data_IF_951561257161
#
_entry.id   IF_951561257161
#
_cell.length_a   1.000
_cell.length_b   1.000
_cell.length_c   1.000
_cell.angle_alpha   90.00
_cell.angle_beta   90.00
_cell.angle_gamma   90.00
#
_symmetry.space_group_name_H-M   'P 1'
#
loop_
_entity.id
_entity.type
_entity.pdbx_description
1 polymer ?
#
# COMPACT_ATOMS: atom_id res chain seq x y z
N UNK A 1 -7.06 32.01 6.02
CA UNK A 1 -7.76 31.27 4.94
C UNK A 1 -6.81 30.49 4.02
N UNK A 2 -6.49 31.77 3.27
CA UNK A 2 -5.49 31.01 1.85
C UNK A 2 -4.71 29.72 2.04
N UNK A 3 -3.79 30.27 3.07
CA UNK A 3 -2.76 29.23 3.82
C UNK A 3 -3.31 27.67 3.89
N UNK A 4 -4.35 27.46 4.54
CA UNK A 4 -5.10 26.05 4.49
C UNK A 4 -5.37 25.47 3.76
N UNK A 5 -5.77 26.03 2.53
CA UNK A 5 -6.13 25.42 1.61
C UNK A 5 -4.84 25.34 0.52
N UNK A 6 -4.00 25.81 0.50
CA UNK A 6 -3.12 25.40 -0.32
C UNK A 6 -2.00 24.26 0.52
N UNK A 7 -2.08 24.19 1.74
CA UNK A 7 -1.31 23.19 2.14
C UNK A 7 -2.08 21.27 2.48
N UNK A 8 -3.12 21.53 2.46
CA UNK A 8 -4.59 20.50 2.13
C UNK A 8 -4.14 20.06 0.89
N UNK A 9 -4.32 21.14 0.02
CA UNK A 9 -3.86 20.70 -1.44
C UNK A 9 -2.82 19.68 -1.66
N UNK A 10 -1.68 20.73 -1.04
CA UNK A 10 -0.15 19.53 -1.09
C UNK A 10 -0.14 18.38 -0.90
N UNK A 11 -0.32 18.57 0.43
CA UNK A 11 -0.77 16.72 1.50
C UNK A 11 -2.01 16.02 0.59
N UNK A 12 -2.50 16.55 -0.14
CA UNK A 12 -3.60 15.67 -0.81
C UNK A 12 -2.45 14.90 -1.91
N UNK A 13 -1.68 15.49 -2.95
CA UNK A 13 -1.17 15.47 -3.92
C UNK A 13 0.22 14.46 -3.70
N UNK A 14 0.44 14.36 -2.30
CA UNK A 14 1.83 14.00 -1.53
C UNK A 14 1.38 12.32 -1.56
N UNK A 15 -0.43 12.35 -1.04
CA UNK A 15 -1.06 10.60 -0.65
C UNK A 15 -1.61 10.21 -1.79
N UNK A 16 -1.78 11.05 -3.23
CA UNK A 16 -1.90 10.21 -4.45
C UNK A 16 -0.62 9.69 -4.86
N UNK A 17 0.56 10.11 -4.84
CA UNK A 17 1.74 9.81 -5.30
C UNK A 17 1.64 8.57 -4.27
N UNK A 18 2.13 8.51 -2.81
CA UNK A 18 2.71 7.32 -2.24
C UNK A 18 1.33 6.27 -2.30
N UNK A 19 0.04 6.28 -2.44
CA UNK A 19 -0.50 5.23 -2.14
C UNK A 19 -0.61 4.77 -4.17
N UNK A 20 -0.22 5.52 -4.92
CA UNK A 20 -0.04 5.16 -6.51
C UNK A 20 1.11 4.16 -6.33
N UNK A 21 2.56 5.06 -5.80
CA UNK A 21 3.48 3.98 -5.92
C UNK A 21 3.30 2.48 -4.62
N UNK A 22 2.51 2.80 -3.96
CA UNK A 22 2.36 1.12 -3.32
C UNK A 22 1.31 0.45 -3.60
N UNK A 23 0.61 1.04 -4.78
CA UNK A 23 0.10 0.53 -5.84
C UNK A 23 0.48 -0.88 -7.10
N UNK A 24 1.44 0.14 -6.84
CA UNK A 24 2.53 -0.13 -8.34
C UNK A 24 3.50 -1.51 -7.86
N UNK A 25 4.11 -1.02 -6.36
CA UNK A 25 4.73 -2.34 -5.72
C UNK A 25 4.28 -3.43 -5.66
N UNK A 26 2.90 -3.53 -4.87
CA UNK A 26 2.04 -4.68 -4.46
C UNK A 26 1.43 -4.89 -5.38
N UNK A 27 0.62 -4.52 -6.94
CA UNK A 27 0.20 -5.08 -8.03
C UNK A 27 1.93 -5.58 -8.77
N UNK A 28 3.17 -5.50 -8.39
CA UNK A 28 4.52 -6.48 -8.71
C UNK A 28 4.60 -7.48 -8.29
N UNK A 29 4.24 -8.01 -6.40
CA UNK A 29 4.22 -9.26 -6.06
C UNK A 29 3.67 -10.25 -6.72
N UNK A 30 2.67 -10.33 -7.02
CA UNK A 30 2.28 -11.85 -7.87
C UNK A 30 2.84 -12.12 -9.23
N UNK A 31 3.34 -10.87 -9.72
CA UNK A 31 4.77 -11.32 -11.07
C UNK A 31 5.34 -12.27 -10.54
N UNK A 32 6.28 -11.51 -9.61
CA UNK A 32 7.41 -12.32 -8.81
C UNK A 32 7.07 -13.10 -8.12
N UNK A 33 6.24 -13.44 -7.40
CA UNK A 33 5.53 -14.62 -6.90
C UNK A 33 5.41 -16.00 -7.98
N UNK A 34 4.83 -15.30 -8.96
CA UNK A 34 3.94 -16.37 -10.01
C UNK A 34 5.64 -16.44 -11.39
N UNK A 35 6.78 -15.68 -10.98
CA UNK A 35 7.86 -15.87 -11.80
C UNK A 35 8.63 -17.28 -11.11
N UNK A 36 8.59 -16.63 -10.09
CA UNK A 36 9.15 -17.80 -8.75
C UNK A 36 8.48 -19.47 -9.10
N UNK A 37 6.92 -19.22 -9.00
CA UNK A 37 6.28 -20.55 -8.73
C UNK A 37 6.64 -20.77 -10.33
N UNK A 38 6.65 -20.56 -11.46
CA UNK A 38 7.10 -20.76 -12.52
C UNK A 38 8.91 -21.37 -12.89
N UNK A 39 9.36 -21.44 -11.81
CA UNK A 39 10.74 -22.05 -11.95
C UNK A 39 11.81 -21.18 -12.28
N UNK A 40 11.52 -19.76 -12.41
CA UNK A 40 12.71 -18.54 -12.07
C UNK A 40 12.76 -18.22 -10.56
N UNK A 41 13.56 -18.89 -10.06
CA UNK A 41 13.94 -19.31 -8.66
C UNK A 41 14.61 -17.54 -8.37
N UNK A 42 15.49 -16.69 -9.44
CA UNK A 42 15.52 -15.17 -8.84
C UNK A 42 14.47 -14.29 -8.48
N UNK A 43 13.47 -14.79 -9.24
CA UNK A 43 11.97 -13.98 -8.61
C UNK A 43 11.64 -13.92 -7.46
N UNK A 44 12.10 -14.93 -6.63
CA UNK A 44 11.86 -15.08 -5.24
C UNK A 44 12.68 -13.83 -4.19
N UNK A 45 13.72 -13.19 -4.98
CA UNK A 45 14.79 -12.41 -4.55
C UNK A 45 14.00 -10.80 -4.68
N UNK A 46 13.54 -11.08 -5.89
CA UNK A 46 13.14 -10.01 -6.14
C UNK A 46 11.32 -9.55 -5.73
N UNK A 47 10.34 -10.45 -4.90
CA UNK A 47 9.36 -10.89 -4.32
C UNK A 47 10.23 -10.98 -2.39
N UNK A 48 10.67 -10.77 -2.20
CA UNK A 48 10.74 -10.38 -0.84
C UNK A 48 11.52 -8.80 -1.16
N UNK A 49 12.72 -8.86 -1.66
CA UNK A 49 13.10 -7.13 -1.79
C UNK A 49 11.32 -6.08 -2.06
N UNK A 50 10.21 -6.60 -3.16
CA UNK A 50 9.28 -6.12 -2.64
C UNK A 50 8.33 -6.04 -2.10
N UNK A 51 8.41 -6.96 -1.01
CA UNK A 51 7.66 -6.75 0.03
C UNK A 51 8.26 -6.11 0.93
N UNK A 52 9.67 -6.25 1.23
CA UNK A 52 10.05 -4.79 2.29
C UNK A 52 9.30 -3.84 1.11
N UNK A 53 9.56 -3.18 0.11
CA UNK A 53 9.24 -1.81 -0.45
C UNK A 53 7.67 -1.65 -0.11
N UNK A 54 6.93 -2.81 -0.43
CA UNK A 54 5.29 -2.68 -0.16
C UNK A 54 5.16 -2.00 1.61
N UNK A 55 6.01 -3.05 2.48
CA UNK A 55 5.85 -2.56 4.00
C UNK A 55 6.68 -1.36 4.28
N UNK A 56 7.56 -0.69 3.88
CA UNK A 56 7.66 0.97 4.00
C UNK A 56 6.80 1.72 3.26
N UNK A 57 6.23 1.44 1.98
CA UNK A 57 5.73 1.94 1.44
C UNK A 57 4.39 2.40 2.03
N UNK A 58 3.57 1.46 2.75
CA UNK A 58 2.40 1.06 3.82
C UNK A 58 2.22 2.07 5.38
N UNK A 59 3.51 2.24 5.30
CA UNK A 59 4.29 2.94 6.56
C UNK A 59 4.21 4.64 6.53
N UNK A 60 5.09 4.80 5.44
CA UNK A 60 5.05 6.17 5.03
C UNK A 60 3.45 6.38 4.64
N UNK A 61 2.86 5.75 3.72
CA UNK A 61 1.13 6.33 3.25
C UNK A 61 0.41 5.91 4.88
N UNK A 62 0.55 5.98 6.32
CA UNK A 62 0.42 5.72 7.50
C UNK A 62 0.72 7.40 7.62
N UNK A 63 1.62 7.35 7.98
CA UNK A 63 2.21 9.25 7.97
C UNK A 63 1.77 10.14 7.37
N UNK A 64 1.82 9.95 6.06
CA UNK A 64 1.39 11.00 5.10
C UNK A 64 -0.50 10.99 5.39
N UNK A 65 -1.20 9.89 5.74
CA UNK A 65 -2.72 10.17 5.68
C UNK A 65 -2.79 10.51 6.93
N UNK A 66 -2.20 10.79 8.26
CA UNK A 66 -2.16 11.31 9.56
C UNK A 66 -1.78 13.01 9.29
N UNK A 67 -1.15 13.36 8.32
CA UNK A 67 -0.99 14.27 7.91
C UNK A 67 -1.77 15.16 7.30
N UNK A 68 -2.27 14.20 6.45
CA UNK A 68 -3.69 15.08 5.81
C UNK A 68 -4.42 15.36 6.73
N UNK A 69 -4.92 13.62 7.36
CA UNK A 69 -6.07 14.43 8.42
C UNK A 69 -5.76 15.34 9.69
N UNK A 70 -4.95 15.85 9.62
CA UNK A 70 -4.21 16.84 10.28
C UNK A 70 -4.99 17.82 9.94
N UNK A 71 -4.33 17.67 9.03
CA UNK A 71 -4.80 19.26 7.77
C UNK A 71 -6.66 19.36 7.18
N UNK A 72 -6.94 18.88 7.87
CA UNK A 72 -8.76 18.49 7.58
C UNK A 72 -9.00 18.00 6.35
N UNK A 73 -8.06 16.87 6.11
CA UNK A 73 -8.27 16.31 4.93
C UNK A 73 -8.90 14.75 5.34
N UNK A 74 -9.52 13.84 4.22
CA UNK A 74 -10.23 13.10 4.86
C UNK A 74 -9.60 12.01 5.51
N UNK A 75 -10.58 11.46 6.60
CA UNK A 75 -10.13 10.69 7.72
C UNK A 75 -9.60 9.35 7.57
N UNK A 76 -10.74 8.90 6.52
CA UNK A 76 -10.61 7.34 6.10
C UNK A 76 -9.38 6.74 5.66
N UNK A 77 -8.54 7.73 5.24
CA UNK A 77 -7.64 7.11 4.53
C UNK A 77 -6.28 6.72 5.68
N UNK A 78 -6.21 7.60 6.72
CA UNK A 78 -5.61 7.17 7.61
C UNK A 78 -6.03 5.59 8.25
N UNK A 79 -7.12 5.36 8.36
CA UNK A 79 -8.12 4.07 8.95
C UNK A 79 -7.37 3.05 7.69
N UNK A 80 -7.61 3.21 6.79
CA UNK A 80 -7.60 2.34 5.58
C UNK A 80 -6.10 2.25 5.61
N UNK A 81 -5.06 2.93 5.59
CA UNK A 81 -3.51 2.60 5.88
C UNK A 81 -3.21 1.95 6.66
N UNK A 82 -3.94 2.43 8.05
CA UNK A 82 -3.07 1.63 9.14
C UNK A 82 -3.96 -0.12 8.93
N UNK A 83 -5.19 -0.56 8.47
CA UNK A 83 -5.50 -2.09 8.30
C UNK A 83 -4.81 -2.18 7.12
N UNK A 84 -4.25 -1.66 6.37
CA UNK A 84 -3.63 -2.36 4.82
C UNK A 84 -2.19 -2.75 5.22
N UNK A 85 -1.64 -1.57 5.86
CA UNK A 85 -0.14 -1.73 6.80
C UNK A 85 -0.47 -3.36 7.82
N UNK A 86 -1.54 -2.97 8.77
CA UNK A 86 -1.75 -4.63 9.58
C UNK A 86 -1.51 -5.93 8.28
N UNK A 87 -2.55 -5.61 7.85
CA UNK A 87 -2.68 -6.77 7.03
C UNK A 87 -1.09 -7.02 5.90
N UNK A 88 -0.67 -6.10 5.25
CA UNK A 88 0.45 -6.54 4.95
C UNK A 88 1.90 -7.45 5.86
N UNK A 89 1.59 -6.78 7.28
CA UNK A 89 2.17 -6.98 8.31
C UNK A 89 2.32 -8.73 8.89
N UNK A 90 0.83 -9.12 8.70
CA UNK A 90 0.38 -10.75 8.70
C UNK A 90 0.63 -11.30 7.29
N UNK A 91 0.29 -10.57 6.23
CA UNK A 91 1.21 -10.93 5.34
C UNK A 91 2.35 -11.53 4.71
N UNK A 92 3.17 -10.21 5.24
CA UNK A 92 4.90 -10.80 4.95
C UNK A 92 4.74 -12.06 6.31
N UNK A 93 4.26 -12.27 7.24
CA UNK A 93 4.86 -13.16 8.40
C UNK A 93 4.14 -14.26 7.72
N UNK A 94 3.44 -14.80 7.15
CA UNK A 94 2.59 -15.57 6.42
C UNK A 94 3.62 -16.09 5.50
N UNK A 95 4.40 -15.27 4.49
CA UNK A 95 5.23 -15.33 3.65
C UNK A 95 6.37 -15.86 4.37
N UNK A 96 6.68 -15.03 5.18
CA UNK A 96 8.46 -16.35 5.57
C UNK A 96 7.98 -17.37 6.02
N UNK A 97 6.54 -17.99 7.00
CA UNK A 97 6.28 -18.98 7.82
C UNK A 97 6.30 -20.06 6.29
N UNK A 98 5.71 -19.43 5.52
CA UNK A 98 5.48 -20.65 3.94
C UNK A 98 3.84 -21.32 4.12
N UNK A 99 2.95 -20.29 4.80
CA UNK A 99 1.80 -20.00 4.80
C UNK A 99 0.87 -19.64 3.63
N UNK A 100 0.81 -20.55 2.60
CA UNK A 100 0.63 -20.21 1.24
C UNK A 100 -1.52 -20.17 1.10
N UNK A 101 -1.50 -20.85 2.08
CA UNK A 101 -3.03 -21.09 2.39
C UNK A 101 -4.02 -19.92 2.72
N UNK A 102 -2.52 -18.87 3.81
CA UNK A 102 -3.32 -17.72 4.23
C UNK A 102 -2.73 -16.30 3.36
N UNK A 103 -1.63 -16.41 2.73
CA UNK A 103 -0.46 -15.66 2.18
C UNK A 103 -1.07 -15.20 0.86
N UNK A 104 -1.40 -16.40 0.28
CA UNK A 104 -2.46 -16.46 -1.52
C UNK A 104 -3.46 -15.52 -1.27
N UNK A 105 -5.01 -16.05 -0.93
CA UNK A 105 -5.83 -15.42 -0.35
C UNK A 105 -5.81 -13.83 0.24
N UNK A 106 -4.53 -13.28 1.34
CA UNK A 106 -4.58 -12.17 1.94
C UNK A 106 -3.82 -11.52 1.11
N UNK A 107 -2.73 -11.98 -0.15
CA UNK A 107 -1.77 -11.03 -0.73
C UNK A 107 -3.00 -10.29 -1.91
N UNK A 108 -3.99 -11.32 -2.32
CA UNK A 108 -5.12 -10.51 -3.28
C UNK A 108 -6.13 -9.48 -2.89
N UNK A 109 -6.59 -9.72 -1.64
CA UNK A 109 -7.57 -9.31 -0.55
C UNK A 109 -6.92 -7.33 -0.41
N UNK A 110 -4.97 -7.59 0.09
CA UNK A 110 -4.46 -6.43 -0.34
C UNK A 110 -4.39 -5.54 -1.08
N UNK A 111 -3.79 -6.35 -2.56
CA UNK A 111 -3.63 -5.88 -4.02
C UNK A 111 -5.26 -5.26 -4.09
N UNK A 112 -6.25 -5.47 -3.83
CA UNK A 112 -7.98 -5.03 -3.97
C UNK A 112 -7.75 -3.73 -3.21
N UNK A 113 -7.45 -4.33 -1.86
CA UNK A 113 -7.88 -3.02 -0.94
C UNK A 113 -6.59 -1.65 -1.46
N UNK A 114 -5.34 -1.85 -2.19
CA UNK A 114 -4.74 -0.73 -2.07
C UNK A 114 -5.47 -0.19 -3.40
N UNK A 115 -5.73 -0.71 -4.64
CA UNK A 115 -5.87 -0.09 -5.38
C UNK A 115 -7.46 0.37 -5.44
N UNK A 116 -8.56 -0.13 -4.36
CA UNK A 116 -9.78 0.68 -4.20
C UNK A 116 -9.35 1.39 -3.35
N UNK A 117 -7.99 2.08 -2.85
CA UNK A 117 -7.96 3.12 -1.80
C UNK A 117 -6.96 3.86 -3.02
N UNK A 118 -6.40 3.45 -3.92
CA UNK A 118 -5.48 4.13 -5.08
C UNK A 118 -7.13 5.29 -5.28
N UNK A 119 -7.63 4.36 -6.29
CA UNK A 119 -8.94 5.36 -6.51
C UNK A 119 -9.88 6.19 -5.86
N UNK A 120 -9.91 5.49 -4.69
CA UNK A 120 -10.77 6.32 -3.28
C UNK A 120 -10.12 7.87 -3.43
N UNK A 121 -8.86 7.89 -3.05
CA UNK A 121 -8.10 8.73 -3.26
C UNK A 121 -7.64 10.19 -4.26
N UNK A 122 -7.79 9.39 -5.49
CA UNK A 122 -7.88 10.01 -6.51
C UNK A 122 -9.33 11.08 -7.07
N UNK A 123 -10.42 10.40 -6.46
CA UNK A 123 -11.61 11.16 -6.36
C UNK A 123 -11.95 11.78 -5.43
N UNK A 124 -10.89 12.39 -4.72
CA UNK A 124 -11.36 13.17 -3.71
C UNK A 124 -11.21 14.54 -4.73
N UNK A 125 -11.93 15.18 -4.87
CA UNK A 125 -11.85 16.62 -4.82
C UNK A 125 -10.76 17.66 -4.08
N UNK A 126 -10.49 18.55 -4.48
CA UNK A 126 -9.09 19.54 -3.41
C UNK A 126 -9.78 20.43 -3.11
#
# INVERSE_FOLDING_TARGET
MSGTVTTRSRTLVVNRVLVSAHAVAIIGQPVFAGGYLGGDYDMLWLHKWGADAVSYLAYAQILAALVLWLVRGPRWLFWVSLLLAAGETAQYLAGMAGALDLHIPLGVALVTGVVLTTIGIWRVDR
#
